data_IF_337996850069
#
_entry.id   IF_337996850069
#
_cell.length_a   1.000
_cell.length_b   1.000
_cell.length_c   1.000
_cell.angle_alpha   90.00
_cell.angle_beta   90.00
_cell.angle_gamma   90.00
#
_symmetry.space_group_name_H-M   'P 1'
#
loop_
_entity.id
_entity.type
_entity.pdbx_description
1 polymer ?
#
# COMPACT_ATOMS: atom_id res chain seq x y z
N UNK A 1 -35.91 -6.55 9.31
CA UNK A 1 -34.64 -7.51 9.89
C UNK A 1 -33.47 -7.61 7.97
N UNK A 2 -32.32 -7.68 8.69
CA UNK A 2 -31.31 -7.57 7.56
C UNK A 2 -30.55 -8.83 7.16
N UNK A 3 -31.04 -9.65 6.82
CA UNK A 3 -30.81 -10.92 6.56
C UNK A 3 -29.58 -11.17 6.46
N UNK A 4 -28.01 -11.02 7.04
CA UNK A 4 -27.10 -11.51 6.44
C UNK A 4 -26.56 -13.12 6.11
N UNK A 5 -26.88 -13.17 4.17
CA UNK A 5 -26.99 -14.71 3.82
C UNK A 5 -25.40 -15.44 3.80
N UNK A 6 -25.86 -16.49 4.21
CA UNK A 6 -24.41 -17.18 4.61
C UNK A 6 -24.12 -17.63 3.57
N UNK A 7 -22.79 -17.76 3.79
CA UNK A 7 -21.53 -18.30 2.47
C UNK A 7 -22.28 -19.72 2.05
N UNK A 8 -22.77 -20.33 2.40
CA UNK A 8 -23.58 -21.57 2.58
C UNK A 8 -25.10 -21.86 1.49
N UNK A 9 -25.27 -20.46 2.08
CA UNK A 9 -27.05 -20.26 1.11
C UNK A 9 -26.99 -19.66 -0.47
N UNK A 10 -25.45 -19.47 -0.91
CA UNK A 10 -25.48 -19.08 -2.26
C UNK A 10 -25.00 -20.27 -3.12
N UNK A 11 -25.18 -20.47 -4.29
CA UNK A 11 -25.46 -21.53 -5.25
C UNK A 11 -23.71 -21.95 -5.79
N UNK A 12 -23.10 -22.57 -6.15
CA UNK A 12 -21.26 -23.12 -6.22
C UNK A 12 -21.19 -22.09 -7.23
N UNK A 13 -22.16 -21.39 -7.91
CA UNK A 13 -21.38 -20.95 -9.56
C UNK A 13 -21.40 -19.11 -8.94
N UNK A 14 -21.55 -18.99 -7.54
CA UNK A 14 -21.30 -17.61 -6.98
C UNK A 14 -20.26 -17.65 -5.99
N UNK A 15 -19.75 -18.25 -5.72
CA UNK A 15 -18.22 -18.96 -4.76
C UNK A 15 -17.06 -18.30 -6.13
N UNK A 16 -16.63 -17.11 -6.11
CA UNK A 16 -15.41 -16.71 -6.55
C UNK A 16 -14.17 -16.68 -6.01
N UNK A 17 -13.61 -17.00 -6.86
CA UNK A 17 -12.12 -16.75 -6.42
C UNK A 17 -11.14 -15.36 -6.63
N UNK A 18 -11.20 -14.23 -5.70
CA UNK A 18 -10.67 -13.42 -5.84
C UNK A 18 -9.61 -13.06 -6.42
N UNK A 19 -8.57 -14.48 -5.79
CA UNK A 19 -7.09 -14.53 -6.05
C UNK A 19 -6.88 -14.79 -7.44
N UNK A 20 -7.72 -15.27 -8.23
CA UNK A 20 -7.79 -15.30 -9.91
C UNK A 20 -8.16 -13.85 -10.67
N UNK A 21 -9.12 -12.98 -10.34
CA UNK A 21 -9.72 -12.18 -10.16
C UNK A 21 -8.69 -11.01 -11.28
N UNK A 22 -9.17 -11.05 -12.13
CA UNK A 22 -8.28 -9.35 -13.19
C UNK A 22 -8.57 -7.80 -12.79
N UNK A 23 -7.92 -7.11 -12.81
CA UNK A 23 -7.76 -5.80 -12.43
C UNK A 23 -8.97 -5.19 -13.23
N UNK A 24 -9.83 -4.58 -12.62
CA UNK A 24 -10.80 -3.63 -12.84
C UNK A 24 -10.86 -2.55 -14.30
N UNK A 25 -11.21 -3.11 -15.58
CA UNK A 25 -11.09 -2.08 -16.90
C UNK A 25 -11.64 -0.94 -16.76
N UNK A 26 -12.46 -0.83 -15.61
CA UNK A 26 -12.96 0.43 -15.92
C UNK A 26 -13.13 1.33 -14.37
N UNK A 27 -11.87 0.73 -13.40
CA UNK A 27 -11.10 1.54 -12.30
C UNK A 27 -10.32 2.04 -12.90
N UNK A 28 -10.31 3.43 -12.38
CA UNK A 28 -9.75 4.51 -12.47
C UNK A 28 -7.95 3.89 -13.02
N UNK A 29 -7.22 4.19 -13.51
CA UNK A 29 -6.04 3.42 -13.46
C UNK A 29 -5.30 4.95 -12.66
N UNK A 30 -4.79 5.06 -11.64
CA UNK A 30 -4.59 5.67 -10.58
C UNK A 30 -2.99 5.78 -11.89
N UNK A 31 -2.79 6.96 -12.40
CA UNK A 31 -1.40 6.96 -13.10
C UNK A 31 -0.06 7.18 -12.16
N UNK A 32 -0.69 7.32 -10.97
CA UNK A 32 0.03 7.70 -9.97
C UNK A 32 0.33 5.71 -9.35
N UNK A 33 1.61 5.42 -9.73
CA UNK A 33 1.99 4.45 -8.61
C UNK A 33 2.41 4.97 -7.60
N UNK A 34 0.82 4.89 -6.64
CA UNK A 34 1.40 4.74 -5.00
C UNK A 34 2.28 3.61 -4.57
N UNK A 35 3.67 4.10 -3.80
CA UNK A 35 4.37 3.07 -3.27
C UNK A 35 3.62 2.94 -1.51
N UNK A 36 3.75 2.26 -1.35
CA UNK A 36 3.07 1.79 0.37
C UNK A 36 4.42 1.81 1.25
N UNK A 37 4.45 2.47 1.75
CA UNK A 37 5.45 2.12 3.21
C UNK A 37 5.22 1.66 4.61
N UNK A 38 5.65 0.64 4.83
CA UNK A 38 5.17 0.18 6.34
C UNK A 38 6.24 1.07 7.24
N UNK A 39 6.01 1.77 8.20
CA UNK A 39 6.77 2.60 9.08
C UNK A 39 6.29 1.36 10.15
N UNK A 40 8.14 1.07 10.81
CA UNK A 40 8.04 0.50 12.16
C UNK A 40 7.31 1.43 13.47
N UNK A 41 6.99 0.63 14.44
CA UNK A 41 6.18 1.34 15.70
C UNK A 41 6.66 2.54 16.05
N UNK A 42 7.78 2.52 16.94
CA UNK A 42 8.76 3.76 17.06
C UNK A 42 8.74 4.76 16.03
N UNK A 43 8.88 4.65 14.86
CA UNK A 43 9.02 5.66 14.12
C UNK A 43 7.44 6.69 13.52
N UNK A 44 6.45 5.15 13.71
CA UNK A 44 4.72 5.59 13.73
C UNK A 44 4.57 6.50 14.76
N UNK A 45 4.77 6.56 15.96
CA UNK A 45 4.53 7.09 16.98
C UNK A 45 5.08 8.22 16.83
N UNK A 46 6.52 8.64 16.41
CA UNK A 46 7.14 9.84 16.12
C UNK A 46 6.33 10.68 14.81
N UNK A 47 5.77 10.01 14.01
CA UNK A 47 5.16 10.34 12.61
C UNK A 47 4.05 10.31 12.07
N UNK A 48 2.38 10.30 13.01
CA UNK A 48 1.42 10.10 12.65
C UNK A 48 0.50 11.04 11.14
N UNK A 49 1.31 11.13 10.65
CA UNK A 49 0.65 11.78 9.37
C UNK A 49 1.35 12.02 7.84
N UNK A 50 0.82 11.00 7.15
CA UNK A 50 2.26 11.46 5.88
C UNK A 50 3.18 12.74 5.20
N UNK A 51 1.95 13.94 5.56
CA UNK A 51 2.93 15.05 5.30
C UNK A 51 4.04 15.37 6.19
N UNK A 52 4.01 14.92 7.44
CA UNK A 52 5.00 14.88 8.38
C UNK A 52 6.38 14.02 7.73
N UNK A 53 6.18 12.98 7.90
CA UNK A 53 6.78 11.69 7.35
C UNK A 53 7.59 12.50 5.85
N UNK A 54 6.84 12.87 4.86
CA UNK A 54 7.35 13.37 3.45
C UNK A 54 8.48 14.48 3.95
N UNK A 55 8.29 15.95 4.63
CA UNK A 55 8.76 16.94 4.50
C UNK A 55 10.10 16.48 5.14
N UNK A 56 10.42 16.03 6.48
CA UNK A 56 11.50 15.41 7.15
C UNK A 56 12.38 14.56 5.79
N UNK A 57 11.80 13.70 4.97
CA UNK A 57 12.22 12.56 3.71
C UNK A 57 12.92 13.92 3.03
N UNK A 58 11.94 14.87 2.74
CA UNK A 58 12.54 15.83 1.66
C UNK A 58 13.94 16.60 2.20
N UNK A 59 13.68 17.57 3.12
CA UNK A 59 14.77 17.84 4.25
C UNK A 59 16.03 16.98 3.92
N UNK A 60 15.93 15.82 4.54
CA UNK A 60 17.01 15.27 4.48
C UNK A 60 17.70 14.64 3.01
N UNK A 61 16.73 14.49 1.63
CA UNK A 61 17.26 14.55 0.72
C UNK A 61 17.89 15.65 0.22
N UNK A 62 17.68 16.92 0.60
CA UNK A 62 18.16 18.16 0.64
C UNK A 62 19.46 18.49 0.94
N UNK A 63 19.76 17.82 1.93
CA UNK A 63 20.85 18.01 3.37
C UNK A 63 21.88 17.09 2.97
N UNK A 64 21.64 15.89 2.86
CA UNK A 64 22.42 14.18 2.76
C UNK A 64 23.44 14.56 1.59
N UNK A 65 24.02 14.06 1.68
CA UNK A 65 25.67 13.20 0.58
C UNK A 65 25.00 12.34 -0.35
N UNK A 66 24.65 12.46 -1.18
CA UNK A 66 24.06 11.02 -2.30
C UNK A 66 24.86 10.16 -1.63
N UNK A 67 24.21 9.14 -0.90
CA UNK A 67 24.29 7.73 -0.47
C UNK A 67 24.11 7.30 -1.42
N UNK A 68 25.01 7.08 -2.78
CA UNK A 68 25.20 6.17 -3.43
C UNK A 68 25.37 4.76 -3.01
N UNK A 69 24.18 4.26 -2.84
CA UNK A 69 24.51 2.65 -2.77
C UNK A 69 25.74 1.42 -3.61
N UNK A 70 26.71 2.17 -3.57
CA UNK A 70 27.86 1.17 -3.39
C UNK A 70 28.01 0.10 -2.59
N UNK A 71 26.73 -1.18 -2.85
CA UNK A 71 27.58 -2.56 -2.05
C UNK A 71 26.27 -3.12 -2.36
N UNK A 72 26.39 -4.02 -3.47
CA UNK A 72 25.74 -4.77 -3.53
C UNK A 72 26.27 -5.78 -4.76
N UNK A 73 27.49 -6.58 -4.38
CA UNK A 73 28.41 -7.67 -4.81
C UNK A 73 29.48 -8.07 -3.90
N UNK A 74 28.52 -8.93 -3.29
CA UNK A 74 29.38 -10.11 -2.68
C UNK A 74 28.65 -11.81 -2.21
#
# INVERSE_FOLDING_TARGET
MNKTVSKDEMLPEYHFDYQQAKPNRFAARSEQRMTVVVLDEDVAQVFTTPESVNKVLRALIKNMPHITSDETTA
#
